data_IF_173225145522
#
_entry.id   IF_173225145522
#
_cell.length_a   1.000
_cell.length_b   1.000
_cell.length_c   1.000
_cell.angle_alpha   90.00
_cell.angle_beta   90.00
_cell.angle_gamma   90.00
#
_symmetry.space_group_name_H-M   'P 1'
#
loop_
_entity.id
_entity.type
_entity.pdbx_description
1 polymer ?
#
# COMPACT_ATOMS: atom_id res chain seq x y z
N UNK A 1 16.09 37.72 -20.12
CA UNK A 1 16.41 37.77 -18.65
C UNK A 1 15.39 36.44 -18.05
N UNK A 2 16.06 35.34 -17.86
CA UNK A 2 16.97 35.25 -16.83
C UNK A 2 18.11 34.47 -16.85
N UNK A 3 19.30 34.05 -16.94
CA UNK A 3 20.82 33.36 -16.25
C UNK A 3 20.74 32.83 -15.27
N UNK A 4 20.98 31.73 -15.20
CA UNK A 4 22.14 31.07 -14.20
C UNK A 4 22.11 29.55 -13.83
N UNK A 5 23.05 28.85 -14.26
CA UNK A 5 23.89 28.41 -13.79
C UNK A 5 23.77 27.15 -12.41
N UNK A 6 24.54 25.59 -12.75
CA UNK A 6 25.52 25.62 -13.04
C UNK A 6 25.63 23.85 -12.66
N UNK A 7 27.19 23.78 -13.37
CA UNK A 7 27.87 22.50 -12.90
C UNK A 7 27.51 20.86 -12.95
N UNK A 8 27.61 20.18 -13.79
CA UNK A 8 28.31 19.22 -14.39
C UNK A 8 29.07 18.36 -12.94
N UNK A 9 28.82 17.14 -12.77
CA UNK A 9 30.03 16.09 -12.40
C UNK A 9 29.38 15.16 -12.99
N UNK A 10 29.96 14.30 -13.85
CA UNK A 10 30.48 12.92 -14.83
C UNK A 10 30.13 11.63 -13.08
N UNK A 11 29.47 10.73 -13.99
CA UNK A 11 29.65 10.17 -15.13
C UNK A 11 29.75 8.25 -15.48
N UNK A 12 28.71 7.81 -15.73
CA UNK A 12 29.31 6.31 -16.42
C UNK A 12 27.77 6.46 -17.01
N UNK A 13 28.17 6.00 -18.51
CA UNK A 13 27.04 5.24 -19.71
C UNK A 13 26.36 3.91 -19.27
N UNK A 14 25.56 3.27 -19.70
CA UNK A 14 25.31 3.00 -21.12
C UNK A 14 23.78 2.97 -21.58
N UNK A 15 23.86 3.92 -23.05
CA UNK A 15 22.87 4.46 -23.66
C UNK A 15 23.31 3.86 -24.71
N UNK A 16 22.84 2.67 -25.23
CA UNK A 16 23.04 1.55 -26.55
C UNK A 16 22.06 0.93 -26.62
N UNK A 17 21.06 2.07 -27.70
CA UNK A 17 20.00 0.95 -28.37
C UNK A 17 18.99 -0.03 -28.40
N UNK A 18 18.20 0.62 -28.18
CA UNK A 18 16.70 -0.41 -28.63
C UNK A 18 16.17 0.38 -29.61
N UNK A 19 16.13 -0.44 -30.67
CA UNK A 19 15.21 0.26 -32.25
C UNK A 19 14.12 -0.44 -31.97
N UNK A 20 13.62 0.96 -32.11
CA UNK A 20 12.25 1.38 -32.53
C UNK A 20 11.00 -0.19 -32.40
N UNK A 21 10.16 -0.17 -31.49
CA UNK A 21 8.40 -0.01 -31.79
C UNK A 21 7.80 0.86 -30.91
N UNK A 22 7.12 1.37 -31.39
CA UNK A 22 6.01 2.47 -30.41
C UNK A 22 4.54 1.87 -30.23
N UNK A 23 5.00 0.52 -28.51
CA UNK A 23 4.02 0.53 -27.95
C UNK A 23 3.62 1.90 -26.89
N UNK A 24 3.05 2.93 -27.00
CA UNK A 24 2.47 3.50 -25.96
C UNK A 24 2.76 3.43 -24.90
N UNK A 25 3.54 4.40 -24.06
CA UNK A 25 4.42 4.80 -23.49
C UNK A 25 3.56 5.12 -22.16
N UNK A 26 3.84 5.00 -20.79
CA UNK A 26 3.56 5.67 -19.47
C UNK A 26 2.71 6.43 -19.10
N UNK A 27 2.17 5.57 -18.19
CA UNK A 27 1.32 6.55 -17.02
C UNK A 27 2.82 6.52 -15.71
N UNK A 28 3.73 7.41 -15.39
CA UNK A 28 3.88 8.02 -14.43
C UNK A 28 3.18 7.17 -13.32
N UNK A 29 3.89 6.09 -12.26
CA UNK A 29 3.17 5.99 -10.93
C UNK A 29 4.84 6.23 -9.92
N UNK A 30 5.14 7.66 -9.50
CA UNK A 30 6.06 7.33 -8.41
C UNK A 30 5.11 6.82 -7.26
N UNK A 31 6.04 5.27 -6.84
CA UNK A 31 5.26 4.09 -6.28
C UNK A 31 5.53 4.91 -4.75
N UNK A 32 5.26 5.79 -4.26
CA UNK A 32 5.63 6.58 -2.91
C UNK A 32 4.70 6.44 -1.60
N UNK A 33 3.65 6.53 -1.89
CA UNK A 33 2.74 6.43 -0.98
C UNK A 33 1.58 4.95 -0.58
N UNK A 34 1.76 3.46 -0.73
CA UNK A 34 0.83 2.57 -0.94
C UNK A 34 0.37 2.48 0.75
N UNK A 35 1.03 2.57 1.57
CA UNK A 35 1.03 1.87 3.01
C UNK A 35 -0.21 2.48 3.58
N UNK A 36 -0.58 3.61 3.53
CA UNK A 36 -1.36 4.19 3.87
C UNK A 36 -3.26 3.63 4.25
N UNK A 37 -2.91 3.05 2.87
CA UNK A 37 -4.33 2.26 2.49
C UNK A 37 -5.05 0.94 3.29
N UNK A 38 -3.90 0.40 3.76
CA UNK A 38 -4.28 -0.94 4.42
C UNK A 38 -4.93 -0.78 5.80
N UNK A 39 -4.66 0.16 6.45
CA UNK A 39 -5.22 0.82 8.02
C UNK A 39 -6.77 0.23 7.88
N UNK A 40 -7.16 0.83 6.74
CA UNK A 40 -8.59 1.36 6.76
C UNK A 40 -9.76 -0.05 6.09
N UNK A 41 -8.89 -1.17 6.09
CA UNK A 41 -8.88 -2.77 5.37
C UNK A 41 -9.33 -3.34 6.83
N UNK A 42 -8.27 -3.07 8.18
CA UNK A 42 -8.57 -3.67 9.20
C UNK A 42 -9.42 -3.57 10.12
N UNK A 43 -10.57 -3.11 9.72
CA UNK A 43 -12.02 -3.06 10.85
C UNK A 43 -12.67 -4.22 10.90
N UNK A 44 -13.14 -4.37 12.04
CA UNK A 44 -13.63 -5.65 12.55
C UNK A 44 -14.94 -6.05 11.74
N UNK A 45 -15.36 -7.00 11.44
CA UNK A 45 -16.90 -7.37 11.42
C UNK A 45 -17.68 -7.38 11.89
N UNK A 46 -18.95 -6.80 11.51
CA UNK A 46 -19.82 -6.99 12.89
C UNK A 46 -20.65 -8.22 12.86
N UNK A 47 -21.82 -8.66 13.67
CA UNK A 47 -22.18 -9.61 13.68
C UNK A 47 -23.88 -9.41 13.20
N UNK A 48 -24.54 -10.41 12.71
CA UNK A 48 -25.57 -9.94 12.07
C UNK A 48 -26.74 -9.08 13.40
N UNK A 49 -26.32 -9.13 14.33
CA UNK A 49 -26.90 -8.24 15.62
C UNK A 49 -26.67 -7.04 16.04
N UNK A 50 -25.31 -6.72 15.50
CA UNK A 50 -24.89 -5.67 15.61
C UNK A 50 -24.87 -4.66 14.43
N UNK A 51 -25.11 -5.19 13.29
CA UNK A 51 -25.65 -4.78 11.77
C UNK A 51 -27.19 -3.75 11.71
N UNK A 52 -27.75 -4.62 12.83
CA UNK A 52 -28.92 -4.15 13.02
C UNK A 52 -29.26 -2.64 13.48
N UNK A 53 -28.11 -2.82 14.45
CA UNK A 53 -27.74 -1.32 15.61
C UNK A 53 -26.32 -0.80 15.02
N UNK A 54 -26.20 -0.69 13.64
CA UNK A 54 -24.84 -0.54 13.50
C UNK A 54 -24.79 1.63 13.08
N UNK A 55 -25.93 1.76 13.57
CA UNK A 55 -25.48 3.55 13.72
C UNK A 55 -25.46 4.10 15.56
N UNK A 56 -25.40 2.64 16.19
CA UNK A 56 -25.33 2.85 17.91
C UNK A 56 -23.96 2.09 18.14
N UNK A 57 -23.50 1.78 17.04
CA UNK A 57 -22.03 1.03 17.21
C UNK A 57 -20.81 1.51 16.97
N UNK A 58 -20.27 1.85 17.93
CA UNK A 58 -19.02 3.15 18.23
C UNK A 58 -17.60 2.53 17.17
N UNK A 59 -17.69 2.80 15.94
CA UNK A 59 -16.82 2.85 14.74
C UNK A 59 -15.12 3.32 15.83
N UNK A 60 -15.88 5.15 16.65
CA UNK A 60 -14.55 5.51 17.23
C UNK A 60 -13.54 4.59 17.84
N UNK A 61 -14.50 3.50 18.50
CA UNK A 61 -13.65 3.02 19.57
C UNK A 61 -12.17 1.86 19.04
N UNK A 62 -11.29 1.98 19.47
CA UNK A 62 -10.19 1.26 19.29
C UNK A 62 -10.75 -0.42 18.83
N UNK A 63 -11.48 -0.72 20.02
CA UNK A 63 -11.88 -2.31 20.03
C UNK A 63 -12.49 -2.70 18.72
N UNK A 64 -13.17 -1.68 17.71
CA UNK A 64 -13.91 -2.00 16.37
C UNK A 64 -12.65 -2.28 15.39
N UNK A 65 -11.42 -1.89 15.53
CA UNK A 65 -10.13 -2.77 14.84
C UNK A 65 -9.72 -3.78 15.04
N UNK A 66 -9.22 -4.31 14.26
CA UNK A 66 -8.69 -5.95 14.31
C UNK A 66 -6.99 -5.22 14.72
N UNK A 67 -6.48 -4.67 15.76
CA UNK A 67 -5.17 -4.38 15.86
C UNK A 67 -3.98 -5.35 15.94
N UNK A 68 -4.64 -6.57 16.57
CA UNK A 68 -3.77 -8.21 16.35
C UNK A 68 -3.41 -8.36 14.90
N UNK A 69 -4.12 -8.11 14.24
CA UNK A 69 -4.18 -8.91 12.59
C UNK A 69 -3.06 -7.56 12.25
N UNK A 70 -3.75 -6.40 12.25
CA UNK A 70 -2.41 -5.24 11.59
C UNK A 70 -1.43 -5.60 11.86
N UNK A 71 -1.09 -5.74 13.33
CA UNK A 71 0.28 -5.99 13.78
C UNK A 71 1.22 -7.12 13.16
N UNK A 72 0.51 -8.19 12.96
CA UNK A 72 1.34 -9.06 12.15
C UNK A 72 1.18 -9.04 10.79
N UNK A 73 0.74 -8.33 9.83
CA UNK A 73 0.91 -7.96 8.47
C UNK A 73 2.21 -7.32 8.18
N UNK A 74 2.22 -5.79 9.24
CA UNK A 74 3.10 -5.11 9.40
C UNK A 74 4.59 -5.40 9.95
N UNK A 75 4.49 -6.73 10.79
CA UNK A 75 5.66 -7.19 11.15
C UNK A 75 6.41 -8.32 9.78
N UNK A 76 5.51 -8.80 9.30
CA UNK A 76 6.35 -9.73 8.37
C UNK A 76 6.20 -8.41 7.20
N UNK A 77 5.65 -7.75 6.84
CA UNK A 77 5.87 -6.55 5.90
C UNK A 77 7.59 -5.53 6.16
N UNK A 78 7.61 -5.35 7.67
CA UNK A 78 9.09 -5.25 8.02
C UNK A 78 10.03 -6.45 7.92
N UNK A 79 9.59 -7.51 7.93
CA UNK A 79 10.65 -8.24 7.15
C UNK A 79 10.62 -8.79 6.03
N UNK A 80 10.31 -8.33 5.14
CA UNK A 80 10.12 -8.24 3.79
C UNK A 80 9.30 -9.53 3.16
N UNK A 81 8.17 -9.89 4.01
CA UNK A 81 7.55 -11.19 3.63
C UNK A 81 6.26 -10.28 3.33
N UNK A 82 5.79 -11.18 1.96
CA UNK A 82 4.09 -10.79 1.48
C UNK A 82 3.10 -11.10 2.16
N UNK A 83 2.41 -10.20 2.63
CA UNK A 83 1.10 -9.81 2.98
C UNK A 83 -0.47 -10.01 2.43
N UNK A 84 -1.26 -10.79 2.93
CA UNK A 84 -2.38 -10.91 2.62
C UNK A 84 -3.49 -9.94 2.96
N UNK A 85 -4.05 -8.77 2.85
CA UNK A 85 -4.55 -7.84 3.56
C UNK A 85 -5.99 -8.14 3.00
N UNK A 86 -6.89 -8.81 3.56
CA UNK A 86 -8.67 -8.94 3.55
C UNK A 86 -8.97 -7.48 3.20
N UNK A 87 -9.91 -7.44 2.06
CA UNK A 87 -10.61 -6.03 1.77
C UNK A 87 -12.36 -6.54 2.52
N UNK A 88 -12.29 -4.75 3.13
CA UNK A 88 -13.58 -4.56 3.49
C UNK A 88 -14.39 -3.97 3.31
N UNK A 89 -15.96 -4.31 3.42
CA UNK A 89 -16.68 -3.34 2.28
C UNK A 89 -17.85 -2.69 3.20
N UNK A 90 -17.56 -1.12 3.00
CA UNK A 90 -18.05 -0.19 3.43
C UNK A 90 -19.53 -0.08 3.56
N UNK A 91 -20.17 -0.72 2.63
CA UNK A 91 -21.82 -0.68 2.62
C UNK A 91 -22.79 -2.05 2.84
N UNK A 92 -21.72 -3.50 3.10
CA UNK A 92 -22.16 -4.33 4.04
C UNK A 92 -22.17 -4.47 5.52
N UNK A 93 -20.35 -3.39 6.00
CA UNK A 93 -19.63 -3.21 7.28
C UNK A 93 -19.36 -5.01 7.14
N UNK A 94 -18.97 -5.61 6.66
CA UNK A 94 -18.06 -6.76 6.77
C UNK A 94 -16.92 -7.14 5.84
N UNK A 95 -16.27 -8.41 6.35
CA UNK A 95 -14.92 -8.59 5.55
C UNK A 95 -15.13 -9.16 4.50
N UNK A 96 -14.60 -9.26 3.64
CA UNK A 96 -14.45 -10.23 2.21
C UNK A 96 -13.66 -11.43 2.53
N UNK A 97 -14.12 -12.37 2.51
CA UNK A 97 -12.83 -13.91 2.98
C UNK A 97 -12.79 -14.32 1.36
N UNK A 98 -13.25 -13.90 -0.19
CA UNK A 98 -12.79 -14.37 -1.10
C UNK A 98 -12.01 -13.88 -1.83
N UNK A 99 -11.84 -12.35 -1.23
CA UNK A 99 -10.70 -11.64 -2.01
C UNK A 99 -10.37 -10.82 -0.92
N UNK A 100 -8.96 -10.50 -1.15
CA UNK A 100 -8.03 -10.17 -0.68
C UNK A 100 -6.93 -9.21 -1.47
N UNK A 101 -5.62 -8.25 -0.94
CA UNK A 101 -5.42 -7.49 -1.46
C UNK A 101 -3.65 -7.79 -1.02
N UNK A 102 -2.78 -8.48 -2.40
CA UNK A 102 -1.47 -8.75 -1.66
C UNK A 102 -0.64 -7.54 -1.69
N UNK A 103 0.15 -7.57 -0.60
CA UNK A 103 1.04 -6.53 -0.50
C UNK A 103 2.34 -6.96 -0.47
N UNK A 104 3.47 -6.61 -1.43
CA UNK A 104 4.37 -7.03 -1.50
C UNK A 104 5.49 -5.38 -0.58
N UNK A 105 6.44 -6.24 0.08
CA UNK A 105 7.43 -4.98 1.12
C UNK A 105 8.61 -4.71 -0.18
N UNK A 106 8.48 -3.65 -0.59
CA UNK A 106 9.54 -3.39 -1.24
C UNK A 106 10.72 -3.03 -0.32
N UNK A 107 12.00 -4.03 -0.04
CA UNK A 107 12.72 -3.92 1.10
C UNK A 107 14.02 -3.76 0.21
N UNK A 108 14.10 -2.43 -0.37
CA UNK A 108 16.09 -1.38 -0.72
C UNK A 108 17.12 -2.31 -0.09
N UNK A 109 17.41 -3.57 -0.24
CA UNK A 109 18.69 -4.02 0.34
C UNK A 109 19.76 -3.45 0.36
N UNK A 110 19.95 -2.20 0.03
CA UNK A 110 20.90 -1.54 -0.19
C UNK A 110 21.22 -0.29 0.77
N UNK A 111 21.42 -0.74 2.31
CA UNK A 111 22.04 0.37 3.09
C UNK A 111 23.51 -0.18 3.95
N UNK A 112 24.33 -0.47 3.34
CA UNK A 112 25.26 -0.59 3.93
C UNK A 112 26.50 -0.46 3.04
N UNK A 113 26.90 1.17 3.21
CA UNK A 113 28.31 1.42 2.64
C UNK A 113 29.72 0.45 2.74
#
# INVERSE_FOLDING_TARGET
MEASYSAHFSGLRIDTLITSSPSSSSSSSSPSHHFWYVHDSFYRGLTPEELKHVHEYNFDHPDAFDTEQMLECVRKLISGQNVHVPIYDFKKHQRSSESFRQIIPNINTNTLQ
#
